data_IF_527497736396
#
_entry.id   IF_527497736396
#
_cell.length_a   1.000
_cell.length_b   1.000
_cell.length_c   1.000
_cell.angle_alpha   90.00
_cell.angle_beta   90.00
_cell.angle_gamma   90.00
#
_symmetry.space_group_name_H-M   'P 1'
#
loop_
_entity.id
_entity.type
_entity.pdbx_description
1 polymer ?
#
# COMPACT_ATOMS: atom_id res chain seq x y z
N UNK A 1 0.10 -26.02 -7.62
CA UNK A 1 0.84 -24.90 -6.80
C UNK A 1 2.02 -24.78 -6.40
N UNK A 2 3.51 -24.30 -6.98
CA UNK A 2 4.93 -24.65 -6.37
C UNK A 2 5.21 -24.55 -4.39
N UNK A 3 6.02 -24.94 -4.61
CA UNK A 3 6.62 -24.85 -3.26
C UNK A 3 6.79 -23.61 -2.37
N UNK A 4 7.41 -22.74 -3.19
CA UNK A 4 7.08 -21.34 -3.29
C UNK A 4 5.95 -20.59 -2.99
N UNK A 5 4.97 -21.14 -4.18
CA UNK A 5 3.48 -20.37 -3.48
C UNK A 5 2.62 -20.92 -2.44
N UNK A 6 2.76 -22.20 -1.93
CA UNK A 6 2.62 -22.53 -0.81
C UNK A 6 3.39 -22.09 0.89
N UNK A 7 4.20 -21.56 0.66
CA UNK A 7 5.11 -21.04 2.01
C UNK A 7 4.62 -19.78 1.64
N UNK A 8 4.29 -18.78 0.68
CA UNK A 8 4.04 -17.37 0.90
C UNK A 8 2.28 -17.62 0.89
N UNK A 9 1.67 -18.77 1.06
CA UNK A 9 0.21 -18.75 1.06
C UNK A 9 -0.10 -19.20 2.62
N UNK A 10 1.06 -19.81 3.06
CA UNK A 10 0.88 -19.92 4.70
C UNK A 10 1.21 -18.89 5.75
N UNK A 11 2.27 -17.70 4.59
CA UNK A 11 3.07 -16.97 5.18
C UNK A 11 1.58 -15.76 5.68
N UNK A 12 1.19 -15.67 4.52
CA UNK A 12 -0.09 -14.69 4.68
C UNK A 12 -1.12 -15.48 5.48
N UNK A 13 -1.58 -16.40 5.46
CA UNK A 13 -2.12 -16.97 6.47
C UNK A 13 -2.07 -16.85 8.16
N UNK A 14 -0.84 -16.78 8.30
CA UNK A 14 0.00 -16.91 9.74
C UNK A 14 -0.21 -15.07 9.78
N UNK A 15 0.23 -14.24 9.55
CA UNK A 15 0.50 -12.66 9.31
C UNK A 15 -1.11 -12.46 9.54
N UNK A 16 -1.98 -12.78 8.90
CA UNK A 16 -3.42 -12.47 9.12
C UNK A 16 -4.24 -13.12 10.47
N UNK A 17 -4.02 -14.26 11.13
CA UNK A 17 -4.31 -14.56 12.22
C UNK A 17 -5.63 -15.87 11.27
N UNK A 18 -6.29 -15.25 10.06
CA UNK A 18 -7.52 -16.36 9.55
C UNK A 18 -6.86 -17.17 8.53
N UNK A 19 -7.55 -17.76 8.30
CA UNK A 19 -7.76 -18.71 6.75
C UNK A 19 -8.14 -18.42 5.70
N UNK A 20 -7.38 -17.17 5.15
CA UNK A 20 -7.61 -16.55 4.03
C UNK A 20 -7.72 -17.70 2.65
N UNK A 21 -8.57 -17.01 1.89
CA UNK A 21 -8.29 -17.53 0.85
C UNK A 21 -7.50 -17.01 -0.93
N UNK A 22 -6.41 -17.58 -0.55
CA UNK A 22 -4.82 -16.99 -1.30
C UNK A 22 -5.00 -17.73 -2.53
N UNK A 23 -5.03 -17.19 -3.71
CA UNK A 23 -4.81 -17.16 -5.29
C UNK A 23 -3.82 -16.68 -5.63
N UNK A 24 -3.12 -17.61 -6.75
CA UNK A 24 -2.37 -17.30 -7.44
C UNK A 24 -2.44 -16.98 -8.83
N UNK A 25 -2.32 -15.46 -9.56
CA UNK A 25 -3.24 -14.94 -11.14
C UNK A 25 -1.81 -14.62 -12.08
N UNK A 26 -2.08 -14.93 -12.74
CA UNK A 26 -1.52 -13.83 -13.87
C UNK A 26 -2.15 -12.48 -13.85
N UNK A 27 -1.91 -11.19 -12.85
CA UNK A 27 -1.75 -10.57 -12.42
C UNK A 27 -0.80 -9.18 -12.10
N UNK A 28 -0.85 -7.92 -12.50
CA UNK A 28 0.15 -7.22 -12.64
C UNK A 28 0.41 -6.78 -11.08
N UNK A 29 -0.36 -7.09 -10.14
CA UNK A 29 0.56 -6.76 -8.64
C UNK A 29 -0.98 -7.77 -7.72
N UNK A 30 -0.64 -7.73 -6.59
CA UNK A 30 -1.17 -8.16 -5.67
C UNK A 30 -2.16 -7.30 -5.21
N UNK A 31 -3.49 -7.94 -4.58
CA UNK A 31 -4.41 -7.16 -4.26
C UNK A 31 -5.47 -8.44 -3.31
N UNK A 32 -5.80 -7.51 -2.53
CA UNK A 32 -7.04 -8.33 -1.57
C UNK A 32 -8.17 -7.63 -1.44
N UNK A 33 -9.32 -8.72 -1.41
CA UNK A 33 -10.78 -8.35 -0.93
C UNK A 33 -10.96 -8.36 0.48
N UNK A 34 -11.36 -7.52 0.98
CA UNK A 34 -11.96 -7.12 2.52
C UNK A 34 -13.19 -8.05 2.99
N UNK A 35 -14.06 -7.89 1.60
CA UNK A 35 -15.64 -8.25 1.97
C UNK A 35 -15.72 -9.97 1.62
N UNK A 36 -14.77 -10.62 0.71
CA UNK A 36 -15.04 -11.80 -0.04
C UNK A 36 -13.48 -12.72 0.84
N UNK A 37 -12.83 -12.17 1.69
CA UNK A 37 -11.27 -12.61 2.16
C UNK A 37 -10.74 -13.01 1.25
N UNK A 38 -10.39 -12.54 -0.01
CA UNK A 38 -9.76 -13.38 -1.45
C UNK A 38 -8.36 -12.32 -1.25
N UNK A 39 -6.92 -12.98 -1.04
CA UNK A 39 -5.55 -12.57 -1.39
C UNK A 39 -5.59 -12.99 -2.40
N UNK A 40 -4.89 -12.32 -3.66
CA UNK A 40 -4.68 -12.84 -4.76
C UNK A 40 -3.21 -12.29 -5.04
N UNK A 41 -2.78 -13.17 -5.05
CA UNK A 41 -0.67 -12.76 -5.42
C UNK A 41 -0.66 -12.89 -6.64
N UNK A 42 0.04 -11.92 -7.36
CA UNK A 42 0.50 -12.62 -8.73
C UNK A 42 1.78 -13.08 -8.93
N UNK A 43 1.70 -14.22 -10.48
CA UNK A 43 2.89 -14.60 -11.05
C UNK A 43 3.76 -14.35 -11.46
N UNK A 44 4.97 -13.82 -10.55
CA UNK A 44 5.81 -13.16 -11.34
C UNK A 44 7.09 -14.11 -11.25
N UNK A 45 8.03 -14.39 -12.75
CA UNK A 45 8.99 -15.59 -12.47
C UNK A 45 10.30 -14.48 -11.87
N UNK A 46 10.34 -13.72 -12.26
CA UNK A 46 11.92 -12.88 -11.70
C UNK A 46 11.69 -11.93 -10.13
N UNK A 47 10.31 -11.93 -9.81
CA UNK A 47 10.50 -11.04 -8.65
C UNK A 47 10.87 -12.31 -7.17
N UNK A 48 11.43 -11.62 -6.50
CA UNK A 48 12.73 -12.13 -5.27
C UNK A 48 11.42 -13.37 -4.22
N UNK A 49 12.26 -13.61 -3.81
CA UNK A 49 11.18 -13.86 -1.96
C UNK A 49 10.73 -12.94 -1.60
N UNK A 50 11.53 -11.72 -1.19
CA UNK A 50 11.48 -10.71 -0.57
C UNK A 50 10.44 -9.83 -1.07
N UNK A 51 10.24 -9.79 -2.40
CA UNK A 51 9.09 -8.99 -2.92
C UNK A 51 8.10 -9.59 -2.60
N UNK A 52 7.56 -10.80 -2.82
CA UNK A 52 6.48 -11.89 -2.14
C UNK A 52 6.51 -11.56 -1.06
N UNK A 53 7.39 -11.57 0.13
CA UNK A 53 6.90 -11.03 1.40
C UNK A 53 6.24 -9.54 1.78
N UNK A 54 7.14 -8.70 0.85
CA UNK A 54 6.63 -7.29 0.72
C UNK A 54 4.80 -7.54 0.69
N UNK A 55 4.64 -8.09 -0.70
CA UNK A 55 3.04 -8.12 -1.29
C UNK A 55 2.31 -8.76 -0.32
N UNK A 56 2.57 -9.67 0.59
CA UNK A 56 1.98 -10.56 1.45
C UNK A 56 1.64 -9.66 2.71
N UNK A 57 3.16 -8.86 3.13
CA UNK A 57 2.56 -8.25 4.56
C UNK A 57 1.56 -7.33 3.80
N UNK A 58 1.74 -6.68 2.70
CA UNK A 58 1.20 -4.66 2.93
C UNK A 58 -0.27 -5.52 2.34
N UNK A 59 -0.97 -6.39 1.92
CA UNK A 59 -2.64 -7.04 1.32
C UNK A 59 -2.97 -7.65 3.03
N UNK A 60 -2.04 -8.83 3.55
CA UNK A 60 -2.78 -9.05 5.13
C UNK A 60 -2.71 -7.52 6.08
N UNK A 61 -1.94 -6.53 5.32
CA UNK A 61 -2.21 -4.62 6.21
C UNK A 61 -3.83 -4.89 6.41
N UNK A 62 -4.39 -4.76 4.89
CA UNK A 62 -5.57 -4.58 4.50
C UNK A 62 -6.65 -5.47 5.51
N UNK A 63 -6.28 -7.04 5.19
CA UNK A 63 -6.94 -7.82 5.78
C UNK A 63 -7.24 -7.40 7.99
N UNK A 64 -6.01 -7.46 7.96
CA UNK A 64 -6.25 -6.96 9.59
C UNK A 64 -6.88 -5.55 10.02
N UNK A 65 -6.51 -4.48 9.17
CA UNK A 65 -6.62 -2.92 9.58
C UNK A 65 -7.84 -2.50 8.82
N UNK A 66 -8.03 -2.87 7.63
CA UNK A 66 -8.73 -1.83 6.22
C UNK A 66 -10.24 -2.37 6.50
N UNK A 67 -11.38 -1.73 7.37
CA UNK A 67 -12.70 -2.16 7.46
C UNK A 67 -13.56 -2.20 6.28
N UNK A 68 -14.61 -3.55 6.56
CA UNK A 68 -15.48 -3.80 5.48
C UNK A 68 -16.51 -2.94 5.64
N UNK A 69 -16.58 -1.89 5.05
CA UNK A 69 -17.72 -0.72 5.65
C UNK A 69 -17.89 0.09 3.91
N UNK A 70 -18.78 0.19 3.28
CA UNK A 70 -19.52 1.24 2.38
C UNK A 70 -18.52 2.78 2.62
N UNK A 71 -17.88 3.37 3.12
CA UNK A 71 -17.18 4.62 2.66
C UNK A 71 -17.42 5.26 1.58
N UNK A 72 -17.90 4.79 0.69
CA UNK A 72 -18.34 5.92 -0.80
C UNK A 72 -19.43 6.55 -0.23
N UNK A 73 -20.56 5.63 0.35
CA UNK A 73 -21.75 6.73 0.79
C UNK A 73 -21.87 7.69 1.51
N UNK A 74 -20.46 7.87 2.67
CA UNK A 74 -20.30 9.01 3.34
C UNK A 74 -19.31 10.27 2.64
N UNK A 75 -18.77 9.99 1.40
CA UNK A 75 -17.57 10.78 1.33
C UNK A 75 -17.71 10.40 -0.62
N UNK A 76 -18.93 10.48 -0.96
CA UNK A 76 -18.86 10.45 -2.40
C UNK A 76 -18.13 11.32 -3.27
N UNK A 77 -17.86 11.99 -2.98
CA UNK A 77 -16.96 13.13 -3.32
C UNK A 77 -15.33 12.55 -3.78
N UNK A 78 -14.96 12.18 -2.46
CA UNK A 78 -13.14 11.72 -3.07
C UNK A 78 -13.59 10.57 -3.88
N UNK A 79 -12.48 10.67 -4.74
CA UNK A 79 -11.97 9.54 -5.13
C UNK A 79 -11.26 8.49 -4.81
N UNK A 80 -11.61 7.29 -5.32
CA UNK A 80 -10.68 6.04 -4.36
C UNK A 80 -9.58 5.99 -4.16
N UNK A 81 -8.31 6.74 -5.56
CA UNK A 81 -7.34 6.37 -5.27
C UNK A 81 -6.27 7.35 -4.33
N UNK A 82 -7.44 8.68 -3.53
CA UNK A 82 -6.61 9.41 -2.65
C UNK A 82 -7.01 8.95 -1.07
N UNK A 83 -8.15 8.10 -1.37
CA UNK A 83 -8.41 7.08 0.31
C UNK A 83 -7.23 5.77 -0.28
N UNK A 84 -7.26 5.29 -0.70
CA UNK A 84 -6.24 3.95 -1.30
C UNK A 84 -4.57 4.50 -0.72
N UNK A 85 -4.11 5.61 -1.55
CA UNK A 85 -2.89 6.15 -1.06
C UNK A 85 -3.12 6.10 0.72
N UNK A 86 -3.77 6.71 1.32
CA UNK A 86 -3.83 7.25 2.69
C UNK A 86 -3.96 5.89 3.46
N UNK A 87 -4.60 5.22 3.09
CA UNK A 87 -4.98 3.70 3.99
C UNK A 87 -3.77 2.71 3.79
N UNK A 88 -2.78 2.94 2.60
CA UNK A 88 -2.11 2.00 2.50
C UNK A 88 -0.71 2.58 3.37
N UNK A 89 -0.82 3.74 3.58
CA UNK A 89 0.50 4.17 4.04
C UNK A 89 -0.17 3.67 5.77
N UNK A 90 -1.14 4.02 6.41
CA UNK A 90 -1.80 3.83 7.40
C UNK A 90 -1.50 2.16 8.08
N UNK A 91 -1.77 0.91 6.75
CA UNK A 91 -2.31 -0.22 7.03
C UNK A 91 -0.47 -0.91 6.85
N UNK A 92 0.09 -0.24 6.49
CA UNK A 92 2.17 -0.41 6.29
C UNK A 92 2.72 -0.56 7.73
N UNK A 93 2.46 0.92 8.36
CA UNK A 93 3.17 1.80 9.19
C UNK A 93 2.40 0.68 10.52
N UNK A 94 1.36 -0.09 10.60
CA UNK A 94 0.36 -0.73 11.70
C UNK A 94 1.04 -1.64 11.84
N UNK A 95 1.35 -2.40 10.31
CA UNK A 95 1.67 -4.01 10.10
C UNK A 95 3.58 -3.89 10.32
N UNK A 96 4.05 -3.08 10.22
CA UNK A 96 5.31 -2.52 10.76
C UNK A 96 5.87 -2.78 12.34
N UNK A 97 4.45 -1.62 12.79
CA UNK A 97 4.60 -1.76 14.17
C UNK A 97 3.98 -2.97 15.03
N UNK A 98 3.12 -3.54 14.57
CA UNK A 98 2.96 -4.96 15.13
C UNK A 98 4.21 -6.26 14.60
N UNK A 99 4.33 -6.45 13.61
CA UNK A 99 5.65 -7.07 13.20
C UNK A 99 7.42 -6.53 13.07
N UNK A 100 8.27 -6.62 14.34
CA UNK A 100 9.33 -6.09 14.16
C UNK A 100 10.43 -6.54 12.88
N UNK A 101 10.17 -7.45 11.96
CA UNK A 101 10.85 -7.74 10.87
C UNK A 101 10.43 -6.97 9.75
N UNK A 102 9.18 -6.39 9.45
CA UNK A 102 8.64 -5.45 8.68
C UNK A 102 9.04 -4.36 8.42
N UNK A 103 9.39 -3.76 8.95
CA UNK A 103 10.25 -2.48 8.36
C UNK A 103 11.31 -3.63 7.32
N UNK A 104 12.25 -3.52 7.41
CA UNK A 104 13.28 -4.52 6.55
C UNK A 104 12.71 -5.15 5.35
N UNK A 105 11.69 -5.68 5.53
CA UNK A 105 10.94 -6.21 4.65
C UNK A 105 10.60 -5.33 3.60
N UNK A 106 9.66 -4.41 3.99
CA UNK A 106 8.81 -3.49 3.03
C UNK A 106 10.28 -2.70 2.77
N UNK A 107 11.23 -2.17 3.19
CA UNK A 107 12.67 -1.47 2.40
C UNK A 107 13.33 -2.39 1.49
N UNK A 108 13.47 -3.68 1.78
CA UNK A 108 13.94 -4.78 0.71
C UNK A 108 13.36 -4.34 -0.61
N UNK A 109 11.41 -4.80 -0.40
CA UNK A 109 10.90 -5.06 -1.35
C UNK A 109 10.69 -3.56 -2.17
N UNK A 110 10.34 -2.51 -1.71
CA UNK A 110 10.19 -1.50 -2.11
C UNK A 110 11.55 -1.31 -3.02
N UNK A 111 12.39 -1.21 -2.61
CA UNK A 111 13.81 -1.03 -3.05
C UNK A 111 14.14 -1.97 -4.42
N UNK A 112 13.98 -3.38 -4.59
CA UNK A 112 14.12 -4.09 -5.73
C UNK A 112 13.06 -3.60 -6.81
N UNK A 113 11.43 -3.12 -6.26
CA UNK A 113 10.31 -2.90 -6.75
C UNK A 113 10.59 -1.85 -7.77
N UNK A 114 11.67 -0.08 -7.28
CA UNK A 114 12.06 0.35 -7.69
C UNK A 114 13.42 0.39 -8.76
N UNK A 115 14.09 -0.50 -8.30
CA UNK A 115 15.25 -0.75 -9.42
C UNK A 115 14.66 -1.88 -10.69
N UNK A 116 13.54 -2.31 -10.44
CA UNK A 116 12.75 -3.33 -11.59
C UNK A 116 11.59 -1.90 -12.67
N UNK A 117 11.54 -0.84 -12.08
CA UNK A 117 10.77 0.09 -12.62
C UNK A 117 9.36 -0.22 -12.69
N UNK A 118 9.26 -0.73 -11.52
CA UNK A 118 7.84 -1.14 -11.61
C UNK A 118 6.74 0.15 -10.98
N UNK A 119 6.85 1.19 -10.60
CA UNK A 119 6.40 2.34 -10.79
C UNK A 119 6.31 3.18 -11.75
N UNK A 120 6.94 2.74 -13.13
CA UNK A 120 7.06 3.25 -14.49
C UNK A 120 7.59 4.44 -14.82
N UNK A 121 8.86 4.77 -14.07
CA UNK A 121 9.08 6.55 -13.94
C UNK A 121 10.35 6.89 -14.16
N UNK A 122 10.25 5.83 -15.29
CA UNK A 122 11.79 5.91 -16.30
C UNK A 122 11.64 7.02 -17.43
N UNK A 123 12.80 8.15 -17.13
CA UNK A 123 12.40 9.22 -17.86
C UNK A 123 10.43 10.63 -17.78
N UNK A 124 10.27 9.98 -16.49
CA UNK A 124 9.28 10.47 -15.75
C UNK A 124 9.57 11.93 -14.84
N UNK A 125 9.37 12.93 -14.47
CA UNK A 125 9.70 14.02 -13.85
C UNK A 125 8.54 13.87 -12.83
N UNK A 126 8.67 13.55 -11.38
CA UNK A 126 8.20 12.43 -10.44
C UNK A 126 7.17 14.32 -9.40
N UNK A 127 8.17 15.14 -9.65
CA UNK A 127 7.90 16.44 -8.78
C UNK A 127 6.76 17.18 -9.89
N UNK A 128 6.34 16.73 -10.97
CA UNK A 128 5.09 16.94 -11.72
C UNK A 128 3.76 16.53 -12.32
N UNK A 129 4.36 15.19 -11.08
CA UNK A 129 3.40 14.19 -10.86
C UNK A 129 2.08 14.96 -9.81
N UNK A 130 0.66 14.89 -9.78
CA UNK A 130 -0.23 15.42 -8.50
C UNK A 130 0.11 15.18 -7.07
N UNK A 131 -0.49 15.43 -6.20
CA UNK A 131 -0.13 15.69 -4.90
C UNK A 131 -0.49 13.90 -4.37
N UNK A 132 -1.82 13.18 -4.70
CA UNK A 132 -2.00 11.85 -4.52
C UNK A 132 -0.84 11.17 -5.07
N UNK A 133 -0.50 10.91 -6.15
CA UNK A 133 0.75 10.26 -7.00
C UNK A 133 1.74 9.97 -5.63
N UNK A 134 2.53 11.42 -5.75
CA UNK A 134 3.86 12.08 -5.18
C UNK A 134 3.26 11.42 -3.26
N UNK A 135 2.65 11.67 -3.16
CA UNK A 135 2.17 11.11 -1.59
C UNK A 135 2.55 9.68 -1.67
N UNK A 136 2.20 9.12 -2.41
CA UNK A 136 2.21 7.59 -3.09
C UNK A 136 3.40 7.01 -3.01
N UNK A 137 4.12 7.70 -3.54
CA UNK A 137 5.79 7.21 -4.27
C UNK A 137 6.49 7.29 -2.76
N UNK A 138 6.01 8.31 -2.10
CA UNK A 138 6.91 9.20 -0.62
C UNK A 138 6.71 8.09 0.00
N UNK A 139 5.57 7.25 0.52
CA UNK A 139 5.48 6.27 1.54
C UNK A 139 6.00 5.34 1.39
N UNK A 140 6.11 4.99 -0.50
CA UNK A 140 6.63 3.46 -0.84
C UNK A 140 7.93 3.46 -0.84
N UNK A 141 8.55 4.70 -1.36
CA UNK A 141 9.91 4.60 -2.43
C UNK A 141 10.70 5.53 -1.93
N UNK A 142 9.83 6.64 -0.89
CA UNK A 142 10.51 7.90 -1.08
C UNK A 142 12.19 7.75 -0.30
N UNK A 143 12.41 6.48 0.05
CA UNK A 143 14.06 6.30 0.52
C UNK A 143 14.57 6.26 -0.38
N UNK A 144 14.15 6.23 -1.90
CA UNK A 144 14.76 5.81 -3.16
C UNK A 144 15.10 6.56 -4.45
N UNK A 145 14.09 7.49 -4.05
CA UNK A 145 13.79 8.66 -4.73
C UNK A 145 13.80 9.37 -4.15
N UNK A 146 14.02 11.46 -4.69
CA UNK A 146 13.43 12.71 -4.35
C UNK A 146 12.11 12.88 -4.50
N UNK A 147 11.41 13.88 -3.88
CA UNK A 147 10.18 13.80 -4.13
C UNK A 147 10.36 15.22 -2.99
N UNK A 148 9.76 16.51 -4.02
CA UNK A 148 9.45 18.17 -3.60
C UNK A 148 7.90 18.00 -2.94
N UNK A 149 7.79 18.67 -1.45
CA UNK A 149 6.75 19.02 -1.27
C UNK A 149 6.67 20.20 -0.91
N UNK A 150 5.39 20.98 -1.14
CA UNK A 150 5.60 22.73 -0.51
C UNK A 150 4.98 22.39 1.22
N UNK A 151 5.25 23.40 1.66
CA UNK A 151 5.08 23.91 3.47
C UNK A 151 3.61 23.19 3.73
N UNK A 152 2.57 23.32 2.93
CA UNK A 152 1.19 22.89 2.80
C UNK A 152 1.45 21.90 2.57
N UNK A 153 1.89 21.19 1.45
CA UNK A 153 1.87 19.36 1.43
C UNK A 153 2.69 18.90 2.24
N UNK A 154 3.73 19.31 3.00
CA UNK A 154 4.53 18.38 4.32
C UNK A 154 3.47 18.63 5.14
N UNK A 155 2.47 19.62 5.41
CA UNK A 155 1.74 18.92 6.56
C UNK A 155 0.63 17.96 5.95
N UNK A 156 0.48 17.29 4.64
CA UNK A 156 -0.49 15.90 4.43
C UNK A 156 0.56 15.15 4.57
N UNK A 157 2.00 14.88 4.71
CA UNK A 157 2.72 13.66 5.04
C UNK A 157 2.34 13.50 6.50
N UNK A 158 2.62 14.75 7.05
CA UNK A 158 2.89 14.19 8.46
C UNK A 158 1.18 13.73 9.18
N UNK A 159 -0.04 14.49 8.75
CA UNK A 159 -0.83 14.10 8.75
C UNK A 159 -1.14 12.68 8.42
N UNK A 160 -0.55 12.19 7.72
CA UNK A 160 -0.84 10.21 6.64
C UNK A 160 -0.20 9.80 7.83
N UNK A 161 1.13 10.15 8.67
CA UNK A 161 2.07 9.35 9.09
C UNK A 161 1.39 9.45 10.45
N UNK A 162 0.66 10.33 11.25
CA UNK A 162 -0.17 10.25 12.14
C UNK A 162 -1.38 9.65 12.52
N UNK A 163 -2.29 9.23 10.92
CA UNK A 163 -3.27 8.26 10.67
C UNK A 163 -3.33 7.00 11.36
N UNK A 164 -4.12 6.78 12.60
CA UNK A 164 -4.08 5.45 13.68
C UNK A 164 -5.75 4.85 12.81
N UNK A 165 -6.47 5.53 12.47
CA UNK A 165 -8.19 5.07 12.22
C UNK A 165 -8.40 4.89 10.94
N UNK A 166 -9.30 4.10 10.20
CA UNK A 166 -9.67 4.36 9.09
C UNK A 166 -10.39 5.96 8.77
N UNK A 167 -11.64 6.66 9.96
CA UNK A 167 -11.67 7.41 10.20
C UNK A 167 -10.76 8.54 9.92
N UNK A 168 -9.68 8.84 9.93
CA UNK A 168 -8.42 9.34 9.77
C UNK A 168 -8.31 9.56 8.62
N UNK A 169 -8.25 7.99 8.10
CA UNK A 169 -7.75 8.11 6.59
C UNK A 169 -8.96 8.81 5.91
N UNK A 170 -10.18 8.52 5.73
CA UNK A 170 -11.12 9.26 5.40
C UNK A 170 -11.54 11.01 5.46
N UNK A 171 -10.69 11.14 6.76
CA UNK A 171 -11.12 12.75 6.70
C UNK A 171 -9.49 13.51 6.25
N UNK A 172 -8.54 12.76 6.55
CA UNK A 172 -7.14 13.14 5.87
C UNK A 172 -7.93 13.05 3.93
N UNK A 173 -8.06 12.15 3.30
CA UNK A 173 -8.31 11.90 2.07
C UNK A 173 -9.01 13.28 1.55
N UNK A 174 -9.99 13.43 2.65
CA UNK A 174 -11.35 14.59 1.98
C UNK A 174 -9.87 16.01 2.05
N UNK A 175 -9.52 16.68 3.04
CA UNK A 175 -8.63 17.37 3.04
C UNK A 175 -7.43 17.26 1.87
N UNK A 176 -6.68 16.70 1.67
CA UNK A 176 -5.85 16.37 0.45
C UNK A 176 -6.59 16.12 -0.79
N UNK A 177 -7.75 15.57 -0.61
CA UNK A 177 -9.00 16.21 -2.63
C UNK A 177 -9.66 17.26 -2.23
N UNK A 178 -9.91 18.09 -1.34
CA UNK A 178 -9.83 19.20 -1.41
C UNK A 178 -8.90 20.44 -1.93
N UNK A 179 -7.78 19.98 -1.43
CA UNK A 179 -6.62 21.02 -2.07
C UNK A 179 -6.20 20.58 -3.39
N UNK A 180 -6.28 19.62 -3.94
CA UNK A 180 -5.94 18.95 -5.25
C UNK A 180 -7.04 19.69 -6.17
N UNK A 181 -8.12 20.03 -5.80
CA UNK A 181 -9.61 20.70 -6.59
C UNK A 181 -8.59 21.93 -7.37
N UNK A 182 -8.10 22.53 -6.54
CA UNK A 182 -7.86 24.36 -6.51
C UNK A 182 -6.42 24.34 -7.66
#
# INVERSE_FOLDING_TARGET
MSIQQEIKSQLAKLLATEDLIVEHKQVETASFNVETRVLVLPLWEKASSEVYDMLVAHEVGHALFTPCEDWLDRYPEIPPSFVNVVEDARIEKLMKRKYAGLPKTFFTGYKELQGMDFFKLSGIDVNEMGIADRLNLYFKIGNFIDIDFNEEEKTFVSMIKSAETFDDVLEYSKVIWEYAKE
#
